data_IF_202359472287
#
_entry.id   IF_202359472287
#
_cell.length_a   1.000
_cell.length_b   1.000
_cell.length_c   1.000
_cell.angle_alpha   90.00
_cell.angle_beta   90.00
_cell.angle_gamma   90.00
#
_symmetry.space_group_name_H-M   'P 1'
#
loop_
_entity.id
_entity.type
_entity.pdbx_description
1 polymer ?
#
# COMPACT_ATOMS: atom_id res chain seq x y z
N UNK A 1 -5.26 -12.79 -12.38
CA UNK A 1 -5.69 -11.31 -11.25
C UNK A 1 -4.47 -11.70 -10.70
N UNK A 2 -2.75 -10.90 -11.27
CA UNK A 2 -1.52 -11.75 -9.79
C UNK A 2 -1.74 -10.56 -8.22
N UNK A 3 -1.56 -11.67 -7.56
CA UNK A 3 -1.39 -11.51 -6.43
C UNK A 3 -0.69 -10.23 -5.36
N UNK A 4 0.13 -10.41 -6.40
CA UNK A 4 1.59 -9.52 -5.78
C UNK A 4 1.84 -8.48 -6.95
N UNK A 5 0.99 -8.43 -7.86
CA UNK A 5 1.39 -7.21 -8.95
C UNK A 5 1.18 -6.05 -8.33
N UNK A 6 0.19 -5.56 -7.75
CA UNK A 6 -0.18 -4.65 -6.08
C UNK A 6 1.41 -4.23 -5.63
N UNK A 7 2.52 -5.09 -5.24
CA UNK A 7 3.33 -4.53 -4.41
C UNK A 7 4.82 -4.51 -5.66
N UNK A 8 4.85 -5.93 -6.28
CA UNK A 8 5.69 -5.81 -6.89
C UNK A 8 5.95 -4.56 -8.49
N UNK A 9 4.94 -4.26 -8.78
CA UNK A 9 5.04 -3.17 -10.06
C UNK A 9 5.92 -1.75 -9.33
N UNK A 10 4.89 -1.20 -8.34
CA UNK A 10 5.39 -0.34 -7.52
C UNK A 10 6.84 -0.19 -6.85
N UNK A 11 7.05 -1.68 -6.59
CA UNK A 11 8.57 -1.86 -6.32
C UNK A 11 9.27 -1.77 -6.92
N UNK A 12 9.46 -2.44 -8.68
CA UNK A 12 10.70 -2.39 -9.24
C UNK A 12 10.16 -0.67 -9.87
N UNK A 13 9.03 0.11 -10.28
CA UNK A 13 9.39 1.20 -10.45
C UNK A 13 10.26 2.54 -9.39
N UNK A 14 9.80 2.00 -8.13
CA UNK A 14 10.79 2.31 -7.36
C UNK A 14 12.67 2.34 -7.25
N UNK A 15 12.91 1.16 -7.15
CA UNK A 15 13.91 0.73 -7.19
C UNK A 15 14.64 1.51 -8.80
N UNK A 16 14.00 1.39 -9.59
CA UNK A 16 14.88 2.01 -11.22
C UNK A 16 14.53 3.85 -10.45
N UNK A 17 13.93 4.40 -9.91
CA UNK A 17 14.19 6.11 -10.12
C UNK A 17 13.88 6.75 -8.76
N UNK A 18 14.47 5.38 -7.57
CA UNK A 18 14.66 5.99 -6.79
C UNK A 18 16.62 6.75 -6.01
N UNK A 19 17.31 7.14 -7.10
CA UNK A 19 18.51 7.23 -7.47
C UNK A 19 18.17 8.72 -8.36
N UNK A 20 17.29 8.73 -9.02
CA UNK A 20 16.88 9.81 -10.04
C UNK A 20 16.39 10.97 -9.09
N UNK A 21 15.58 11.03 -8.46
CA UNK A 21 14.30 11.75 -7.88
C UNK A 21 14.27 11.39 -6.37
N UNK A 22 15.00 12.58 -5.42
CA UNK A 22 14.67 12.01 -4.00
C UNK A 22 13.56 11.99 -3.49
N UNK A 23 12.34 12.32 -4.33
CA UNK A 23 10.88 12.91 -3.89
C UNK A 23 10.57 11.30 -4.09
N UNK A 24 10.52 10.87 -5.28
CA UNK A 24 10.32 9.19 -5.56
C UNK A 24 11.07 8.37 -4.47
N UNK A 25 11.78 8.34 -3.99
CA UNK A 25 12.46 7.68 -2.84
C UNK A 25 11.58 8.06 -1.61
N UNK A 26 11.48 8.76 -1.21
CA UNK A 26 10.50 9.27 0.28
C UNK A 26 8.96 8.50 0.06
N UNK A 27 8.13 9.13 -1.16
CA UNK A 27 6.75 8.57 -1.47
C UNK A 27 6.71 7.23 -2.25
N UNK A 28 7.89 6.71 -2.65
CA UNK A 28 7.93 5.51 -3.20
C UNK A 28 8.07 4.28 -2.09
N UNK A 29 8.90 4.29 -1.34
CA UNK A 29 8.99 4.03 0.82
C UNK A 29 7.72 4.08 1.23
N UNK A 30 6.62 5.16 1.62
CA UNK A 30 5.82 5.20 2.07
C UNK A 30 5.12 3.94 1.18
N UNK A 31 4.53 4.00 -0.59
CA UNK A 31 3.73 3.20 -0.90
C UNK A 31 3.94 1.82 -0.57
N UNK A 32 5.50 1.45 -0.56
CA UNK A 32 5.68 0.04 -0.06
C UNK A 32 5.44 -0.06 0.98
N UNK A 33 5.55 0.45 2.04
CA UNK A 33 5.62 0.19 3.19
C UNK A 33 3.79 0.00 3.56
N UNK A 34 2.85 0.91 2.46
CA UNK A 34 1.84 0.93 2.88
C UNK A 34 0.95 -0.55 2.74
N UNK A 35 1.77 -0.80 0.89
CA UNK A 35 1.49 -2.31 0.34
C UNK A 35 1.72 -3.33 0.77
N UNK A 36 2.53 -3.73 1.45
CA UNK A 36 3.24 -4.93 2.37
C UNK A 36 1.87 -4.68 3.58
N UNK A 37 1.88 -3.60 4.51
CA UNK A 37 0.93 -3.32 5.72
C UNK A 37 -0.72 -4.14 4.52
N UNK A 38 -1.43 -4.07 3.53
CA UNK A 38 -2.30 -3.93 3.40
C UNK A 38 -2.17 -5.54 3.32
N UNK A 39 -1.31 -5.79 2.15
CA UNK A 39 -1.21 -7.66 2.14
C UNK A 39 -0.98 -8.26 3.39
N UNK A 40 -0.59 -7.77 4.03
CA UNK A 40 -0.73 -8.34 5.74
C UNK A 40 -2.08 -8.12 6.34
N UNK A 41 -2.67 -7.38 5.78
CA UNK A 41 -4.03 -7.37 6.72
C UNK A 41 -5.36 -8.56 5.63
N UNK A 42 -4.82 -8.07 4.07
CA UNK A 42 -5.51 -9.25 3.70
C UNK A 42 -5.37 -11.04 3.68
N UNK A 43 -4.10 -11.15 4.16
CA UNK A 43 -3.71 -12.39 4.91
C UNK A 43 -4.21 -12.81 6.08
N UNK A 44 -4.55 -11.61 6.76
CA UNK A 44 -5.14 -11.84 7.99
C UNK A 44 -6.87 -12.02 7.51
N UNK A 45 -7.33 -11.14 6.89
CA UNK A 45 -8.69 -11.45 6.47
C UNK A 45 -8.65 -12.57 5.86
N UNK A 46 -7.93 -12.99 4.85
CA UNK A 46 -7.99 -14.46 4.42
C UNK A 46 -8.17 -15.79 5.62
N UNK A 47 -7.69 -15.84 6.61
CA UNK A 47 -7.55 -16.53 7.37
C UNK A 47 -8.80 -16.25 8.22
N UNK A 48 -9.00 -14.89 8.32
CA UNK A 48 -10.41 -15.07 9.43
C UNK A 48 -11.90 -15.51 8.43
N UNK A 49 -12.00 -15.35 7.07
CA UNK A 49 -12.43 -16.23 6.66
C UNK A 49 -13.09 -17.48 7.11
N UNK A 50 -12.55 -18.63 7.42
CA UNK A 50 -13.14 -19.61 8.01
C UNK A 50 -13.56 -19.49 9.37
N UNK A 51 -13.47 -18.21 9.89
CA UNK A 51 -14.38 -17.48 11.17
C UNK A 51 -15.63 -16.83 10.36
N UNK A 52 -16.56 -16.97 9.03
CA UNK A 52 -16.80 -16.22 8.36
C UNK A 52 -16.99 -14.69 8.50
N UNK A 53 -16.32 -14.27 9.58
CA UNK A 53 -16.16 -12.46 9.49
C UNK A 53 -15.08 -12.12 8.71
N UNK A 54 -14.04 -12.79 8.39
CA UNK A 54 -13.16 -12.27 6.87
C UNK A 54 -14.49 -12.12 5.71
N UNK A 55 -15.32 -12.51 5.52
CA UNK A 55 -16.03 -12.04 4.65
C UNK A 55 -16.46 -10.61 4.56
N UNK A 56 -17.29 -9.84 5.72
CA UNK A 56 -17.20 -9.02 6.02
C UNK A 56 -16.07 -7.50 5.90
N UNK A 57 -15.07 -8.34 6.82
CA UNK A 57 -13.75 -7.32 6.82
C UNK A 57 -13.04 -7.41 5.41
N UNK A 58 -13.26 -8.30 4.36
CA UNK A 58 -12.56 -8.27 3.46
C UNK A 58 -13.06 -6.93 2.15
N UNK A 59 -13.99 -6.56 1.89
CA UNK A 59 -14.74 -5.14 1.51
C UNK A 59 -14.70 -3.82 2.14
N UNK A 60 -14.02 -3.97 3.70
CA UNK A 60 -14.03 -3.22 4.10
C UNK A 60 -12.39 -2.91 4.03
N UNK A 61 -11.08 -3.81 4.29
CA UNK A 61 -9.86 -3.73 3.78
C UNK A 61 -9.97 -3.17 2.40
N UNK A 62 -10.15 -3.24 1.55
CA UNK A 62 -10.19 -3.37 -0.01
C UNK A 62 -11.02 -1.72 0.00
N UNK A 63 -11.97 -1.27 0.52
CA UNK A 63 -11.57 0.33 0.14
C UNK A 63 -11.35 0.96 1.05
N UNK A 64 -10.83 0.31 2.26
CA UNK A 64 -9.53 1.35 2.96
C UNK A 64 -8.46 1.78 1.90
N UNK A 65 -8.26 0.29 1.82
CA UNK A 65 -7.07 0.34 1.04
C UNK A 65 -7.16 1.23 -0.65
N UNK A 66 -8.33 1.44 -1.12
CA UNK A 66 -8.43 2.18 -2.40
C UNK A 66 -8.76 3.41 -1.92
N UNK A 67 -9.25 3.98 -0.77
CA UNK A 67 -9.57 5.14 -0.42
C UNK A 67 -8.19 6.03 -0.34
N UNK A 68 -7.36 4.99 0.35
CA UNK A 68 -6.23 5.65 0.72
C UNK A 68 -4.64 5.64 -0.67
N UNK A 69 -4.88 4.78 -1.16
CA UNK A 69 -4.34 5.15 -2.72
C UNK A 69 -4.91 6.35 -3.95
N UNK A 70 -6.02 6.95 -3.41
CA UNK A 70 -6.98 7.96 -4.23
C UNK A 70 -5.81 8.73 -3.38
N UNK A 71 -6.42 8.96 -2.08
CA UNK A 71 -5.49 10.20 -1.04
C UNK A 71 -4.19 10.87 -1.01
N UNK A 72 -3.27 9.18 -1.41
CA UNK A 72 -1.70 9.17 -1.69
C UNK A 72 -1.46 10.03 -3.15
N UNK A 73 -2.56 9.48 -4.26
CA UNK A 73 -2.21 10.33 -5.45
C UNK A 73 -2.34 11.35 -5.81
N UNK A 74 -3.60 12.25 -5.17
CA UNK A 74 -3.97 13.58 -5.05
C UNK A 74 -2.69 14.28 -4.25
N UNK A 75 -2.36 13.57 -3.07
CA UNK A 75 -1.43 14.50 -2.03
C UNK A 75 0.07 14.23 -3.01
N UNK A 76 0.23 13.41 -3.62
CA UNK A 76 1.30 13.13 -4.42
C UNK A 76 1.19 14.28 -5.67
N UNK A 77 0.00 14.36 -6.26
CA UNK A 77 0.20 15.38 -7.47
C UNK A 77 0.29 17.00 -6.64
N UNK A 78 -0.12 16.95 -5.39
CA UNK A 78 0.37 18.22 -4.44
C UNK A 78 1.91 18.76 -4.32
N UNK A 79 2.70 17.50 -4.41
CA UNK A 79 3.85 17.31 -3.85
C UNK A 79 4.24 17.43 -2.85
N UNK A 80 2.56 16.92 -1.88
CA UNK A 80 2.56 17.01 -0.40
C UNK A 80 3.13 15.47 0.32
N UNK A 81 3.94 15.40 0.82
CA UNK A 81 3.69 14.41 1.81
C UNK A 81 2.57 13.16 2.31
N UNK A 82 2.13 12.19 1.98
CA UNK A 82 1.08 11.81 1.83
C UNK A 82 1.87 10.34 3.24
N UNK A 83 1.88 10.64 4.65
CA UNK A 83 1.88 9.19 5.96
C UNK A 83 0.54 8.79 5.84
N UNK A 84 0.68 7.34 5.05
CA UNK A 84 -0.50 6.56 5.41
C UNK A 84 -0.55 5.98 6.78
N UNK A 85 -2.24 6.02 7.40
CA UNK A 85 -2.52 6.10 8.58
C UNK A 85 -2.39 4.03 8.58
N UNK A 86 -1.50 3.82 9.64
CA UNK A 86 -1.27 2.18 9.99
C UNK A 86 -0.41 1.55 9.05
N UNK A 87 0.48 2.47 8.28
CA UNK A 87 1.85 1.64 7.44
C UNK A 87 3.04 1.65 8.16
N UNK A 88 2.66 -0.10 8.17
CA UNK A 88 4.26 -0.49 9.25
C UNK A 88 5.79 0.64 8.59
N UNK A 89 6.80 1.25 8.99
CA UNK A 89 7.68 1.43 8.76
C UNK A 89 8.93 0.22 8.19
N UNK A 90 8.81 -0.23 7.31
CA UNK A 90 9.52 -1.49 7.03
C UNK A 90 11.27 -0.96 6.20
N UNK A 91 10.79 0.10 5.39
CA UNK A 91 12.06 0.53 4.65
C UNK A 91 12.34 1.92 5.06
N UNK A 92 13.15 2.20 5.44
CA UNK A 92 13.71 3.51 5.39
C UNK A 92 14.59 4.48 5.19
#
# INVERSE_FOLDING_TARGET
MVPFGSIIGPLIVWLIKKDEMPIVDVHGKKALNFQITMAIAYLVCFVLIFAVIGLILLPLVAIFGFVMVVMASIKANEGKEFNYPFSLNLIK
#
